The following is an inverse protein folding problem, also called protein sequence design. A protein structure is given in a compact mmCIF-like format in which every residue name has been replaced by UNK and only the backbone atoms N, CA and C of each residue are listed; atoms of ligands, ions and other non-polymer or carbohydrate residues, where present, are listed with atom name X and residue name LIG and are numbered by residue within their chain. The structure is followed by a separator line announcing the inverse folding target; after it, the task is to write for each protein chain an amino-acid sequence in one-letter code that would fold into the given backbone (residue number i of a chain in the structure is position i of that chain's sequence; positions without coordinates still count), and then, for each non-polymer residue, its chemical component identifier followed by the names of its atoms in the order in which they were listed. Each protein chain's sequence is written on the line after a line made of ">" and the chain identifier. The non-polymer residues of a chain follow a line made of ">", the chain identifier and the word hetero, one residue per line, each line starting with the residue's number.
data_IF_718752676673
#
_entry.id   IF_718752676673
#
_cell.length_a   1.000
_cell.length_b   1.000
_cell.length_c   1.000
_cell.angle_alpha   90.00
_cell.angle_beta   90.00
_cell.angle_gamma   90.00
#
_symmetry.space_group_name_H-M   'P 1'
#
loop_
_entity.id
_entity.type
_entity.pdbx_description
1 polymer ?
#
# COMPACT_ATOMS: atom_id res chain seq x y z
N UNK A 1 53.48 -42.88 -30.41
CA UNK A 1 53.90 -42.20 -31.77
C UNK A 1 52.83 -40.95 -31.73
N UNK A 2 53.83 -39.99 -31.83
CA UNK A 2 53.86 -38.09 -31.72
C UNK A 2 53.00 -37.27 -31.25
N UNK A 3 53.57 -36.40 -29.80
CA UNK A 3 54.01 -35.53 -30.55
C UNK A 3 52.86 -34.63 -31.07
N UNK A 4 52.38 -33.14 -30.21
CA UNK A 4 53.35 -32.11 -29.90
C UNK A 4 52.48 -31.26 -29.36
N UNK A 5 52.69 -30.30 -27.95
CA UNK A 5 52.56 -29.18 -27.44
C UNK A 5 52.51 -27.76 -28.21
N UNK A 6 52.65 -26.89 -28.08
CA UNK A 6 51.77 -25.61 -27.05
C UNK A 6 51.36 -24.17 -27.86
N UNK A 7 50.93 -23.36 -26.91
CA UNK A 7 51.82 -21.60 -27.19
C UNK A 7 50.10 -20.66 -26.98
N UNK A 8 49.96 -20.39 -26.40
CA UNK A 8 50.10 -18.94 -25.49
C UNK A 8 49.06 -17.84 -26.21
N UNK A 9 48.49 -17.34 -25.05
CA UNK A 9 48.07 -15.56 -25.19
C UNK A 9 49.67 -14.20 -25.46
N UNK A 10 48.81 -13.39 -25.98
CA UNK A 10 47.92 -12.33 -24.80
C UNK A 10 47.18 -10.94 -25.54
N UNK A 11 47.03 -9.90 -24.45
CA UNK A 11 47.21 -8.57 -25.00
C UNK A 11 45.68 -7.96 -25.46
N UNK A 12 44.71 -7.14 -24.35
CA UNK A 12 45.08 -5.89 -23.55
C UNK A 12 44.46 -4.75 -24.15
N UNK A 13 44.01 -3.71 -23.66
CA UNK A 13 43.84 -2.27 -24.19
C UNK A 13 42.52 -1.70 -24.60
N UNK A 14 41.74 -0.63 -24.14
CA UNK A 14 40.98 0.96 -23.96
C UNK A 14 40.55 0.61 -25.02
N UNK A 15 38.96 1.59 -24.62
CA UNK A 15 38.86 2.71 -24.74
C UNK A 15 37.54 3.34 -24.29
N UNK A 16 37.75 3.85 -23.22
CA UNK A 16 36.46 4.88 -22.97
C UNK A 16 36.00 5.99 -23.81
N UNK A 17 34.70 6.41 -23.74
CA UNK A 17 34.26 7.23 -23.78
C UNK A 17 33.28 8.15 -23.30
N UNK A 18 33.34 8.86 -22.39
CA UNK A 18 32.21 9.99 -21.95
C UNK A 18 32.01 10.82 -22.52
N UNK A 19 30.61 11.52 -22.10
CA UNK A 19 29.63 12.51 -22.30
C UNK A 19 28.49 12.12 -21.62
N UNK A 20 28.18 13.40 -20.97
CA UNK A 20 27.87 14.79 -21.65
C UNK A 20 27.57 15.93 -20.27
N UNK A 21 28.09 17.18 -20.97
CA UNK A 21 28.11 18.56 -19.76
C UNK A 21 26.49 18.52 -19.47
N UNK A 22 26.62 19.07 -18.24
CA UNK A 22 27.37 20.81 -18.02
C UNK A 22 26.14 21.84 -17.88
N UNK A 23 25.72 22.30 -17.16
CA UNK A 23 25.01 23.04 -16.89
C UNK A 23 25.20 24.31 -17.38
N UNK A 24 24.20 25.43 -17.96
CA UNK A 24 24.12 26.91 -18.39
C UNK A 24 22.97 26.99 -18.89
N UNK A 25 22.21 28.49 -18.43
CA UNK A 25 20.65 28.95 -18.19
C UNK A 25 20.76 29.61 -19.91
N UNK A 26 19.50 30.21 -19.94
CA UNK A 26 18.97 31.62 -20.06
C UNK A 26 17.28 32.05 -19.80
N UNK A 27 17.14 32.75 -18.49
CA UNK A 27 16.53 33.90 -19.13
C UNK A 27 14.54 33.45 -19.14
N UNK A 28 14.16 34.78 -18.33
CA UNK A 28 12.79 34.68 -17.52
C UNK A 28 12.01 35.13 -18.93
N UNK A 29 10.52 34.82 -19.08
CA UNK A 29 9.38 35.72 -19.50
C UNK A 29 8.32 35.76 -18.83
N UNK A 30 7.94 36.65 -18.11
CA UNK A 30 6.24 36.54 -17.49
C UNK A 30 4.81 36.74 -18.64
N UNK A 31 3.67 35.74 -18.01
CA UNK A 31 2.58 36.31 -17.78
C UNK A 31 2.13 34.81 -17.85
N UNK A 32 0.80 34.58 -16.77
CA UNK A 32 -0.50 33.83 -17.16
C UNK A 32 -0.76 33.13 -15.76
N UNK A 33 -1.21 33.84 -14.79
CA UNK A 33 -1.63 33.54 -13.29
C UNK A 33 -3.47 32.87 -13.86
N UNK A 34 -3.05 31.40 -13.22
CA UNK A 34 -4.57 31.19 -13.23
C UNK A 34 -4.29 28.88 -13.47
N UNK A 35 -3.19 28.91 -12.04
CA UNK A 35 -3.01 27.27 -12.10
C UNK A 35 -4.25 26.84 -10.43
N UNK A 36 -5.82 26.93 -10.46
CA UNK A 36 -6.56 26.49 -10.45
C UNK A 36 -5.84 25.18 -9.53
N UNK A 37 -4.80 25.47 -8.46
CA UNK A 37 -4.75 24.03 -7.51
C UNK A 37 -6.05 23.80 -6.97
N UNK A 38 -6.58 22.85 -7.86
CA UNK A 38 -7.76 22.01 -7.43
C UNK A 38 -6.92 21.12 -6.44
N UNK A 39 -6.94 21.70 -4.71
CA UNK A 39 -6.17 20.74 -3.83
C UNK A 39 -7.61 19.85 -3.37
N UNK A 40 -6.85 18.51 -4.07
CA UNK A 40 -7.68 17.40 -2.99
C UNK A 40 -8.11 17.27 -2.11
N UNK A 41 -9.36 18.16 -1.72
CA UNK A 41 -9.39 18.22 -0.09
C UNK A 41 -10.36 16.91 0.09
N UNK A 42 -9.59 16.02 0.80
CA UNK A 42 -9.99 14.44 1.02
C UNK A 42 -10.97 15.12 2.27
N UNK A 43 -12.30 14.49 1.34
CA UNK A 43 -13.61 14.66 2.02
C UNK A 43 -13.69 13.60 3.03
N UNK A 44 -13.32 13.52 4.13
CA UNK A 44 -13.93 12.33 4.90
C UNK A 44 -14.96 12.09 5.44
N UNK A 45 -15.51 11.04 6.05
CA UNK A 45 -16.14 11.24 7.22
C UNK A 45 -16.13 11.39 8.27
N UNK A 46 -17.16 12.33 9.43
CA UNK A 46 -16.56 13.17 10.16
C UNK A 46 -15.58 12.14 11.38
N UNK A 47 -15.64 10.80 11.38
CA UNK A 47 -14.77 9.81 11.69
C UNK A 47 -13.45 9.46 11.03
N UNK A 48 -13.47 10.05 9.89
CA UNK A 48 -11.92 9.46 8.92
C UNK A 48 -11.62 7.89 8.83
N UNK A 49 -13.27 7.40 8.30
CA UNK A 49 -13.23 5.78 8.31
C UNK A 49 -13.13 5.40 6.96
N UNK A 50 -13.67 6.57 5.84
CA UNK A 50 -14.01 6.45 4.53
C UNK A 50 -13.61 7.60 4.17
N UNK A 51 -12.58 7.48 3.07
CA UNK A 51 -12.60 8.40 2.25
C UNK A 51 -13.43 8.45 0.82
N UNK A 52 -13.88 9.90 1.13
CA UNK A 52 -15.19 10.00 -0.14
C UNK A 52 -14.77 9.77 -1.35
N UNK A 53 -14.24 10.74 -1.62
CA UNK A 53 -13.10 11.29 -2.83
C UNK A 53 -13.04 9.27 -3.75
N UNK A 54 -12.38 8.72 -3.07
CA UNK A 54 -12.26 7.17 -3.60
C UNK A 54 -13.64 6.32 -3.57
N UNK A 55 -14.31 6.48 -2.74
CA UNK A 55 -15.37 5.96 -2.52
C UNK A 55 -16.56 6.23 -3.50
N UNK A 56 -16.93 7.41 -3.44
CA UNK A 56 -17.87 8.19 -4.60
C UNK A 56 -17.47 7.68 -6.06
N UNK A 57 -15.99 8.19 -6.02
CA UNK A 57 -15.72 7.38 -7.17
C UNK A 57 -15.87 5.63 -7.62
N UNK A 58 -16.12 5.17 -6.47
CA UNK A 58 -16.60 3.66 -6.44
C UNK A 58 -18.11 3.14 -7.62
N UNK A 59 -18.51 4.29 -6.23
CA UNK A 59 -20.09 4.63 -6.61
C UNK A 59 -20.56 5.06 -8.37
N UNK A 60 -19.61 5.60 -8.35
CA UNK A 60 -20.36 6.67 -9.66
C UNK A 60 -19.94 5.22 -10.77
N UNK A 61 -19.26 4.13 -10.23
CA UNK A 61 -19.22 2.63 -10.83
C UNK A 61 -20.68 1.93 -11.15
N UNK A 62 -21.61 2.32 -10.10
CA UNK A 62 -22.81 1.36 -10.37
C UNK A 62 -23.80 1.87 -11.63
N UNK A 63 -24.52 1.32 -12.06
CA UNK A 63 -25.79 1.27 -12.91
C UNK A 63 -26.98 2.14 -11.83
N UNK A 64 -27.10 3.13 -12.79
CA UNK A 64 -28.43 4.09 -12.02
C UNK A 64 -29.30 3.53 -10.23
N UNK A 65 -29.30 2.41 -11.05
CA UNK A 65 -31.08 1.86 -9.84
C UNK A 65 -30.25 0.92 -8.73
N UNK A 66 -29.29 0.32 -8.73
CA UNK A 66 -29.31 -0.21 -7.58
C UNK A 66 -27.59 -0.55 -6.50
N UNK A 67 -27.36 0.40 -6.43
CA UNK A 67 -25.95 -0.08 -5.96
C UNK A 67 -25.14 -1.54 -5.91
N UNK A 68 -25.19 -2.50 -7.33
CA UNK A 68 -25.33 -3.65 -6.73
C UNK A 68 -23.63 -3.74 -6.97
N UNK A 69 -23.12 -3.19 -7.98
CA UNK A 69 -21.25 -2.97 -7.78
C UNK A 69 -20.39 -2.96 -7.13
N UNK A 70 -20.94 -2.18 -5.93
CA UNK A 70 -20.34 -1.62 -5.33
C UNK A 70 -20.19 -2.25 -4.13
N UNK A 71 -21.46 -2.87 -3.89
CA UNK A 71 -22.41 -3.38 -2.79
C UNK A 71 -21.47 -5.04 -2.83
N UNK A 72 -21.09 -5.56 -4.03
CA UNK A 72 -20.73 -6.67 -4.49
C UNK A 72 -19.28 -7.08 -3.89
N UNK A 73 -18.46 -5.71 -4.36
CA UNK A 73 -17.48 -5.18 -3.97
C UNK A 73 -17.05 -5.30 -2.86
N UNK A 74 -18.49 -4.53 -1.80
CA UNK A 74 -17.61 -3.98 0.19
C UNK A 74 -17.80 -5.40 0.51
N UNK A 75 -18.36 -6.54 -0.08
CA UNK A 75 -19.20 -8.00 0.38
C UNK A 75 -18.17 -8.65 0.26
N UNK A 76 -17.34 -8.98 -0.78
CA UNK A 76 -16.40 -9.29 -1.06
C UNK A 76 -15.22 -9.39 -0.16
N UNK A 77 -14.92 -7.98 0.09
CA UNK A 77 -14.06 -7.35 0.65
C UNK A 77 -14.31 -8.08 2.37
N UNK A 78 -15.29 -7.89 2.68
CA UNK A 78 -15.73 -8.39 4.01
C UNK A 78 -15.07 -9.84 4.35
N UNK A 79 -15.43 -10.78 3.57
CA UNK A 79 -15.01 -11.99 3.43
C UNK A 79 -13.30 -12.27 4.01
N UNK A 80 -12.94 -11.25 2.39
CA UNK A 80 -11.14 -11.37 2.25
C UNK A 80 -10.92 -10.74 3.62
N UNK A 81 -10.89 -9.62 4.30
CA UNK A 81 -10.66 -9.19 5.50
C UNK A 81 -10.66 -10.46 6.58
N UNK A 82 -11.68 -10.54 6.62
CA UNK A 82 -11.91 -11.77 8.12
C UNK A 82 -10.58 -12.66 7.97
N UNK A 83 -11.14 -13.56 6.82
CA UNK A 83 -9.91 -14.78 6.23
C UNK A 83 -8.59 -14.24 6.24
N UNK A 84 -8.11 -12.74 6.35
CA UNK A 84 -6.79 -12.56 6.43
C UNK A 84 -6.37 -12.21 8.18
N UNK A 85 -7.29 -11.59 8.87
CA UNK A 85 -7.18 -11.49 9.72
C UNK A 85 -7.01 -13.27 10.87
N UNK A 86 -7.72 -13.98 10.21
CA UNK A 86 -7.37 -14.91 10.85
C UNK A 86 -6.01 -15.49 10.76
N UNK A 87 -5.25 -15.40 9.23
CA UNK A 87 -4.27 -15.66 8.23
C UNK A 87 -2.85 -14.88 9.09
N UNK A 88 -3.39 -13.88 9.99
CA UNK A 88 -2.53 -12.51 10.22
C UNK A 88 -2.24 -13.24 11.83
N UNK A 89 -3.35 -13.74 12.19
CA UNK A 89 -3.22 -14.48 14.01
C UNK A 89 -2.69 -15.70 13.77
N UNK A 90 -2.33 -16.06 12.72
CA UNK A 90 -1.80 -17.68 12.59
C UNK A 90 -0.09 -17.58 12.54
N UNK A 91 -0.03 -16.53 11.70
CA UNK A 91 1.08 -16.05 11.45
C UNK A 91 1.86 -15.19 13.07
N UNK A 92 1.22 -14.37 13.54
CA UNK A 92 1.67 -14.04 14.58
C UNK A 92 2.09 -15.11 15.66
N UNK A 93 1.47 -16.16 16.03
CA UNK A 93 1.32 -17.38 16.41
C UNK A 93 2.74 -18.23 16.42
N UNK A 94 3.41 -17.98 15.11
CA UNK A 94 4.03 -18.42 14.72
C UNK A 94 5.57 -17.51 14.36
N UNK A 95 5.93 -16.19 14.69
CA UNK A 95 6.62 -15.10 15.01
C UNK A 95 6.48 -14.89 13.07
N UNK A 96 6.30 -15.15 12.26
CA UNK A 96 5.95 -15.26 10.82
C UNK A 96 6.30 -13.95 10.22
N UNK A 97 7.29 -13.20 10.60
CA UNK A 97 7.25 -12.11 10.44
C UNK A 97 7.08 -11.55 8.52
N UNK A 98 8.09 -12.15 7.45
CA UNK A 98 8.10 -12.19 6.32
C UNK A 98 5.98 -12.40 5.70
N UNK A 99 5.52 -13.36 6.52
CA UNK A 99 3.88 -13.40 6.41
C UNK A 99 3.16 -12.44 6.44
N UNK A 100 3.42 -12.32 7.79
CA UNK A 100 2.56 -10.71 8.36
C UNK A 100 2.83 -9.48 7.43
N UNK A 101 3.83 -9.67 7.01
CA UNK A 101 4.09 -8.35 5.87
C UNK A 101 3.22 -8.49 4.77
N UNK A 102 3.95 -9.79 3.87
CA UNK A 102 2.76 -10.06 2.87
C UNK A 102 1.28 -9.86 3.12
N UNK A 103 0.84 -10.32 4.62
CA UNK A 103 -0.72 -10.22 4.65
C UNK A 103 -0.80 -8.87 4.87
N UNK A 104 -0.36 -7.56 5.13
CA UNK A 104 -0.50 -6.36 5.47
C UNK A 104 -0.80 -5.84 3.78
N UNK A 105 0.32 -5.77 3.19
CA UNK A 105 0.46 -5.53 1.97
C UNK A 105 -0.55 -6.02 0.45
N UNK A 106 -1.66 -7.35 1.31
CA UNK A 106 -2.40 -7.42 0.18
C UNK A 106 -3.71 -7.19 0.96
N UNK A 107 -3.76 -7.21 2.03
CA UNK A 107 -5.05 -6.21 2.71
C UNK A 107 -5.34 -5.08 2.42
N UNK A 108 -4.06 -4.01 2.62
CA UNK A 108 -3.67 -2.60 2.09
C UNK A 108 -4.74 -2.06 0.72
N UNK A 109 -3.89 -3.35 -0.25
CA UNK A 109 -4.43 -3.00 -2.02
C UNK A 109 -5.92 -3.19 -1.98
N UNK A 110 -6.84 -4.11 -1.42
CA UNK A 110 -7.93 -3.78 -1.27
C UNK A 110 -8.76 -2.94 -0.10
N UNK A 111 -8.22 -2.62 0.49
CA UNK A 111 -8.88 -1.30 1.91
C UNK A 111 -8.65 -0.13 0.86
N UNK A 112 -7.51 0.09 0.43
CA UNK A 112 -7.35 1.47 -0.43
C UNK A 112 -8.80 1.53 -1.81
N UNK A 113 -8.75 0.33 -1.95
CA UNK A 113 -9.61 0.31 -3.32
C UNK A 113 -10.81 1.01 -3.15
N UNK A 114 -11.41 0.91 -1.45
CA UNK A 114 -12.50 1.63 -1.19
C UNK A 114 -12.70 2.56 -0.04
N UNK A 115 -11.65 3.33 0.16
CA UNK A 115 -11.53 4.15 0.91
C UNK A 115 -11.33 4.08 1.73
N UNK A 116 -10.47 2.79 2.42
CA UNK A 116 -11.11 1.98 3.74
C UNK A 116 -9.65 2.86 4.46
N UNK A 117 -9.45 4.09 4.61
CA UNK A 117 -8.05 4.99 4.84
C UNK A 117 -7.39 4.57 6.83
N UNK A 118 -7.81 4.25 7.66
CA UNK A 118 -7.43 3.90 8.65
C UNK A 118 -7.17 2.07 8.89
N UNK A 119 -7.36 1.27 7.79
CA UNK A 119 -7.18 0.22 7.83
C UNK A 119 -6.25 -0.26 6.85
N UNK A 120 -6.15 1.00 5.66
CA UNK A 120 -4.90 0.81 4.54
C UNK A 120 -3.58 1.56 5.47
N UNK A 121 -3.79 2.13 6.60
CA UNK A 121 -2.70 2.83 7.00
C UNK A 121 -2.07 2.00 7.89
N UNK A 122 -3.26 1.15 8.70
CA UNK A 122 -2.69 0.29 9.73
C UNK A 122 -1.92 -1.15 8.84
N UNK A 123 -2.59 -1.62 7.57
CA UNK A 123 -1.70 -2.47 6.63
C UNK A 123 -0.33 -1.78 6.58
N UNK A 124 -0.41 -0.61 6.08
CA UNK A 124 1.20 -0.16 5.81
C UNK A 124 2.05 -0.09 7.24
N UNK A 125 1.76 0.44 8.37
CA UNK A 125 2.43 -0.69 9.24
C UNK A 125 2.62 -2.07 9.54
N UNK A 126 1.74 -2.58 9.44
CA UNK A 126 1.94 -3.74 9.34
C UNK A 126 3.21 -4.57 8.67
N UNK A 127 2.92 -3.95 7.21
CA UNK A 127 3.95 -4.52 5.83
C UNK A 127 5.42 -3.72 6.63
N UNK A 128 5.66 -2.98 7.16
CA UNK A 128 6.80 -2.48 7.39
C UNK A 128 7.42 -2.75 9.30
N UNK A 129 6.15 -3.11 10.50
CA UNK A 129 6.94 -4.18 10.87
C UNK A 129 7.17 -5.46 10.97
N UNK A 130 6.20 -6.15 9.67
CA UNK A 130 7.07 -7.50 9.26
C UNK A 130 8.15 -7.14 8.33
N UNK A 131 8.41 -6.57 7.73
CA UNK A 131 9.79 -6.01 7.36
C UNK A 131 10.93 -5.56 8.64
N UNK A 132 10.72 -6.13 10.04
CA UNK A 132 11.52 -5.34 10.90
C UNK A 132 11.76 -3.64 10.56
N UNK A 133 10.85 -2.53 10.69
CA UNK A 133 10.56 -1.50 10.17
C UNK A 133 10.23 -0.41 11.05
N UNK A 134 10.31 0.44 11.41
CA UNK A 134 9.72 1.38 12.37
C UNK A 134 7.74 1.91 11.22
N UNK A 135 7.43 2.47 12.22
CA UNK A 135 6.10 2.67 11.44
C UNK A 135 6.13 3.51 10.11
N UNK A 136 6.99 4.16 10.31
CA UNK A 136 7.39 4.97 8.71
C UNK A 136 8.34 3.90 8.02
N UNK A 137 8.67 3.02 8.14
CA UNK A 137 9.30 1.96 7.47
C UNK A 137 10.85 2.21 6.99
N UNK A 138 11.50 2.81 7.83
CA UNK A 138 12.95 3.31 7.61
C UNK A 138 13.78 3.12 8.19
N UNK A 139 13.67 3.45 9.76
CA UNK A 139 14.38 2.80 10.94
C UNK A 139 14.54 1.30 11.34
N UNK A 140 15.60 0.78 11.35
CA UNK A 140 15.11 -1.19 11.48
C UNK A 140 15.10 -1.37 13.31
N UNK A 141 14.44 -1.95 13.02
CA UNK A 141 13.72 -2.47 14.40
C UNK A 141 13.93 -3.77 14.86
N UNK A 142 14.32 -4.39 15.98
CA UNK A 142 14.43 -5.29 17.01
C UNK A 142 13.10 -6.85 16.19
N UNK A 143 13.45 -7.71 16.43
CA UNK A 143 12.28 -8.98 16.80
C UNK A 143 11.28 -8.47 17.80
N UNK A 144 12.11 -8.22 19.21
CA UNK A 144 11.15 -8.02 20.11
C UNK A 144 9.98 -6.82 20.43
N UNK A 145 10.99 -5.55 19.72
CA UNK A 145 10.02 -3.96 19.07
C UNK A 145 8.66 -4.71 18.25
N UNK A 146 9.10 -5.42 16.93
CA UNK A 146 8.55 -6.10 15.86
C UNK A 146 7.50 -6.58 16.52
N UNK A 147 7.50 -7.69 17.06
CA UNK A 147 6.48 -8.57 17.77
C UNK A 147 4.99 -8.04 19.21
N UNK A 148 5.62 -7.07 19.30
CA UNK A 148 5.19 -5.87 20.83
C UNK A 148 4.44 -4.66 19.57
N UNK A 149 4.65 -4.54 18.78
CA UNK A 149 3.76 -3.24 17.95
C UNK A 149 3.09 -3.98 16.65
N UNK A 150 3.45 -5.27 16.65
CA UNK A 150 1.83 -6.31 15.66
C UNK A 150 1.14 -6.11 16.27
N UNK A 151 1.31 -7.09 17.74
CA UNK A 151 0.41 -7.73 18.83
C UNK A 151 -0.94 -6.24 18.65
N UNK A 152 -0.08 -5.01 18.93
CA UNK A 152 -1.02 -3.88 19.40
C UNK A 152 -1.59 -3.58 18.13
N UNK A 153 -1.32 -3.70 17.36
CA UNK A 153 -1.45 -3.26 15.67
C UNK A 153 -2.47 -3.96 15.39
N UNK A 154 -2.29 -5.43 15.25
CA UNK A 154 -3.97 -6.37 14.85
C UNK A 154 -4.98 -6.10 16.09
N UNK A 155 -4.54 -5.38 16.83
CA UNK A 155 -6.01 -5.16 17.55
C UNK A 155 -6.54 -4.24 17.44
N UNK A 156 -5.85 -3.01 16.94
CA UNK A 156 -6.08 -1.26 16.23
C UNK A 156 -6.84 -1.94 15.09
N UNK A 157 -6.17 -2.84 14.43
CA UNK A 157 -6.61 -3.09 12.89
C UNK A 157 -7.88 -4.05 12.81
N UNK A 158 -8.12 -4.31 14.23
CA UNK A 158 -9.87 -5.51 14.08
C UNK A 158 -10.71 -4.23 14.17
N UNK A 159 -10.34 -3.43 15.39
CA UNK A 159 -11.23 -2.67 15.58
C UNK A 159 -11.92 -1.50 14.37
N UNK A 160 -10.61 -0.73 13.38
CA UNK A 160 -10.71 0.18 12.41
C UNK A 160 -11.36 -0.29 11.50
N UNK A 161 -11.72 -1.89 11.45
CA UNK A 161 -11.71 -2.39 10.39
C UNK A 161 -13.63 -2.69 10.70
N UNK A 162 -13.83 -3.44 12.03
CA UNK A 162 -15.14 -3.34 12.76
C UNK A 162 -16.11 -1.98 12.58
N UNK A 163 -15.82 -0.90 12.67
CA UNK A 163 -15.79 0.44 12.35
C UNK A 163 -16.31 0.39 10.68
N UNK A 164 -15.38 0.87 9.92
CA UNK A 164 -15.82 0.51 8.67
C UNK A 164 -16.94 -0.52 7.74
N UNK A 165 -17.08 -1.54 8.63
CA UNK A 165 -17.36 -2.90 8.46
C UNK A 165 -19.40 -2.21 8.71
N UNK A 166 -19.22 -1.54 9.81
CA UNK A 166 -20.46 -0.90 10.42
C UNK A 166 -21.50 0.18 9.78
N UNK A 167 -20.37 0.89 9.05
CA UNK A 167 -20.47 1.94 8.12
C UNK A 167 -21.34 1.70 6.96
N UNK A 168 -19.96 0.45 6.72
CA UNK A 168 -20.85 0.51 5.08
C UNK A 168 -22.10 -0.28 5.08
N UNK A 169 -22.10 -1.25 5.93
CA UNK A 169 -23.40 -1.91 6.46
C UNK A 169 -24.15 -1.11 6.53
N UNK A 170 -24.60 0.42 7.32
CA UNK A 170 -25.28 1.08 7.24
C UNK A 170 -25.64 1.81 6.20
N UNK A 171 -24.62 2.37 5.03
CA UNK A 171 -24.72 3.32 3.97
C UNK A 171 -25.83 1.89 3.27
N UNK A 172 -25.34 0.76 3.14
CA UNK A 172 -26.20 -0.24 2.39
C UNK A 172 -27.42 -0.74 2.42
N UNK A 173 -27.92 -1.20 3.51
CA UNK A 173 -29.28 -1.14 4.27
C UNK A 173 -30.03 0.03 4.64
N UNK A 174 -29.60 1.30 4.64
CA UNK A 174 -30.67 2.14 4.85
C UNK A 174 -30.85 2.71 3.58
N UNK A 175 -30.47 2.17 2.14
CA UNK A 175 -31.14 2.51 1.07
C UNK A 175 -32.06 1.83 0.50
N UNK A 176 -33.02 0.42 1.11
CA UNK A 176 -34.25 0.35 1.13
C UNK A 176 -35.72 1.00 1.26
#
# INVERSE_FOLDING_TARGET
>A
MTATSPTQAPSTADTAINNIKGNEEPEVADKGAETETETDAEEYDDNGIIDHTTFDQLLEMDDEEDHEFSRSLVWNYFEQAEKTFVDMNDAMEKLDFPDLSRLGHFLKGSSAALGLTKVKESCEKLQHYGNRKDAAGVESITNEEAETLIRALLVQMRREYNEAESYLKVFYDGQE
#
